data_IF_583644738038
#
_entry.id   IF_583644738038
#
_cell.length_a   1.000
_cell.length_b   1.000
_cell.length_c   1.000
_cell.angle_alpha   90.00
_cell.angle_beta   90.00
_cell.angle_gamma   90.00
#
_symmetry.space_group_name_H-M   'P 1'
#
loop_
_entity.id
_entity.type
_entity.pdbx_description
1 polymer ?
#
# COMPACT_ATOMS: atom_id res chain seq x y z
N UNK A 1 11.29 18.55 -3.36
CA UNK A 1 11.46 17.52 -4.90
C UNK A 1 11.17 16.53 -3.66
N UNK A 2 12.23 16.01 -2.58
CA UNK A 2 12.31 14.99 -1.67
C UNK A 2 10.70 14.40 -1.43
N UNK A 3 9.70 15.27 -1.21
CA UNK A 3 8.34 14.91 -0.50
C UNK A 3 7.80 14.68 -1.82
N UNK A 4 7.81 14.94 -2.76
CA UNK A 4 6.71 14.49 -3.94
C UNK A 4 7.27 13.35 -4.42
N UNK A 5 8.80 13.07 -4.31
CA UNK A 5 8.96 11.36 -4.73
C UNK A 5 8.42 10.31 -3.61
N UNK A 6 8.48 11.01 -2.04
CA UNK A 6 7.56 9.65 -1.40
C UNK A 6 6.25 9.94 -1.88
N UNK A 7 5.77 10.95 -2.07
CA UNK A 7 3.95 10.46 -2.57
C UNK A 7 4.41 9.79 -3.93
N UNK A 8 4.76 10.13 -4.80
CA UNK A 8 4.51 9.64 -6.20
C UNK A 8 5.02 7.78 -6.10
N UNK A 9 5.87 7.73 -4.96
CA UNK A 9 6.27 6.16 -4.81
C UNK A 9 4.69 5.62 -3.69
N UNK A 10 4.25 5.93 -2.89
CA UNK A 10 3.36 5.53 -2.37
C UNK A 10 2.14 5.43 -3.68
N UNK A 11 1.76 6.52 -4.20
CA UNK A 11 0.72 6.03 -5.67
C UNK A 11 1.24 4.86 -6.24
N UNK A 12 2.53 4.90 -6.64
CA UNK A 12 2.79 3.81 -7.33
C UNK A 12 2.75 2.51 -6.97
N UNK A 13 2.82 2.36 -5.91
CA UNK A 13 2.74 1.19 -4.84
C UNK A 13 1.34 0.84 -4.92
N UNK A 14 0.64 1.78 -4.30
CA UNK A 14 -0.95 1.85 -4.63
C UNK A 14 -1.35 1.31 -6.13
N UNK A 15 -0.97 1.67 -6.93
CA UNK A 15 -1.43 1.55 -8.54
C UNK A 15 -1.06 -0.18 -8.67
N UNK A 16 0.35 -0.76 -8.28
CA UNK A 16 1.09 -1.74 -8.46
C UNK A 16 0.54 -2.88 -7.69
N UNK A 17 -0.31 -2.66 -6.75
CA UNK A 17 -0.41 -3.23 -5.87
C UNK A 17 -2.33 -3.60 -6.64
N UNK A 18 -2.91 -3.26 -7.02
CA UNK A 18 -4.12 -2.80 -7.96
C UNK A 18 -3.48 -4.07 -9.02
N UNK A 19 -2.82 -3.56 -9.96
CA UNK A 19 -2.47 -4.28 -11.22
C UNK A 19 -2.00 -5.92 -10.67
N UNK A 20 -1.60 -6.09 -9.97
CA UNK A 20 -0.56 -7.05 -9.73
C UNK A 20 -2.11 -8.27 -8.87
N UNK A 21 -2.83 -8.16 -8.52
CA UNK A 21 -3.55 -8.82 -7.70
C UNK A 21 -4.67 -8.95 -8.77
N UNK A 22 -4.95 -8.35 -10.05
CA UNK A 22 -6.08 -8.54 -10.77
C UNK A 22 -6.81 -9.68 -10.84
N UNK A 23 -7.77 -10.17 -10.98
CA UNK A 23 -8.46 -11.71 -11.18
C UNK A 23 -7.80 -12.44 -10.55
N UNK A 24 -7.34 -12.24 -9.41
CA UNK A 24 -6.59 -12.70 -7.74
C UNK A 24 -6.98 -12.62 -6.90
N UNK A 25 -8.04 -13.40 -6.16
CA UNK A 25 -9.22 -12.65 -4.92
C UNK A 25 -8.30 -12.85 -3.50
N UNK A 26 -7.38 -13.87 -3.76
CA UNK A 26 -6.91 -13.57 -2.44
C UNK A 26 -5.14 -13.19 -2.43
N UNK A 27 -4.56 -12.99 -3.83
CA UNK A 27 -3.67 -12.01 -3.71
C UNK A 27 -3.93 -10.75 -3.81
N UNK A 28 -5.16 -10.11 -4.17
CA UNK A 28 -5.62 -9.22 -3.66
C UNK A 28 -6.02 -9.06 -1.93
N UNK A 29 -6.62 -9.89 -1.21
CA UNK A 29 -6.75 -9.75 0.35
C UNK A 29 -5.34 -9.69 0.71
N UNK A 30 -4.39 -10.50 0.46
CA UNK A 30 -2.58 -10.61 0.78
C UNK A 30 -2.10 -9.53 0.54
N UNK A 31 -2.42 -8.55 -0.54
CA UNK A 31 -1.32 -7.35 -0.85
C UNK A 31 -2.16 -6.03 0.17
N UNK A 32 -3.83 -6.47 0.27
CA UNK A 32 -4.48 -4.92 0.95
C UNK A 32 -3.83 -5.55 2.50
N UNK A 33 -3.85 -6.44 3.28
CA UNK A 33 -3.53 -6.63 4.40
C UNK A 33 -2.04 -6.32 4.32
N UNK A 34 -1.10 -6.43 3.96
CA UNK A 34 0.26 -5.88 4.21
C UNK A 34 -0.09 -4.58 3.64
N UNK A 35 -0.42 -3.89 2.69
CA UNK A 35 -0.50 -2.60 2.77
C UNK A 35 -1.50 -1.66 4.23
N UNK A 36 -2.30 -2.36 4.16
CA UNK A 36 -2.91 -2.21 6.09
C UNK A 36 -1.61 -1.69 7.29
N UNK A 37 -1.11 -3.08 7.33
CA UNK A 37 0.07 -2.95 8.23
C UNK A 37 1.01 -1.77 7.70
N UNK A 38 1.27 -1.03 6.69
CA UNK A 38 2.29 0.37 6.50
C UNK A 38 2.30 0.77 7.76
N UNK A 39 1.47 1.47 8.65
CA UNK A 39 1.68 1.98 9.71
C UNK A 39 2.66 1.79 10.68
N UNK A 40 2.72 0.42 10.62
CA UNK A 40 3.44 -0.36 11.95
C UNK A 40 5.03 -0.42 11.40
N UNK A 41 5.20 -0.06 9.96
CA UNK A 41 6.58 0.62 9.51
C UNK A 41 6.81 2.20 9.76
N UNK A 42 5.65 2.59 9.91
CA UNK A 42 6.43 4.16 10.07
C UNK A 42 7.26 4.67 11.27
N UNK A 43 7.69 3.41 12.52
CA UNK A 43 8.69 4.34 12.77
C UNK A 43 9.96 4.14 12.53
N UNK A 44 10.54 2.84 11.55
CA UNK A 44 11.49 2.54 10.63
C UNK A 44 11.66 3.22 9.53
N UNK A 45 10.03 3.95 9.28
CA UNK A 45 10.61 4.80 7.83
C UNK A 45 10.81 6.72 8.82
N UNK A 46 10.16 6.54 9.63
CA UNK A 46 10.79 8.16 10.20
C UNK A 46 11.95 8.41 10.70
N UNK A 47 12.73 6.95 11.26
CA UNK A 47 14.37 7.46 11.51
C UNK A 47 14.83 7.04 10.56
N UNK A 48 14.68 6.22 9.26
CA UNK A 48 15.52 6.76 8.13
C UNK A 48 15.09 7.87 7.41
N UNK A 49 14.21 8.63 7.60
CA UNK A 49 13.97 10.03 6.78
C UNK A 49 14.42 10.88 7.38
N UNK A 50 14.43 11.12 8.80
CA UNK A 50 14.98 12.03 9.37
C UNK A 50 16.47 11.77 9.43
N UNK A 51 17.16 10.79 9.27
CA UNK A 51 18.73 10.77 8.63
C UNK A 51 18.92 11.74 7.77
N UNK A 52 18.19 11.33 7.12
CA UNK A 52 18.36 11.97 5.18
C UNK A 52 18.26 13.26 5.16
N UNK A 53 17.21 13.89 5.82
CA UNK A 53 16.45 14.90 5.72
C UNK A 53 15.40 15.32 7.18
N UNK A 54 16.41 15.99 8.24
CA UNK A 54 15.74 15.96 9.40
C UNK A 54 14.71 17.86 9.42
N UNK A 55 13.86 17.79 8.52
CA UNK A 55 12.72 18.66 8.26
C UNK A 55 11.41 18.19 9.06
N UNK A 56 10.96 19.12 10.09
CA UNK A 56 9.25 18.90 10.29
C UNK A 56 9.08 18.48 8.91
N UNK A 57 8.42 19.31 8.10
CA UNK A 57 7.55 19.17 7.11
C UNK A 57 7.11 17.79 6.27
N UNK A 58 8.76 16.98 6.73
CA UNK A 58 9.08 15.40 6.15
C UNK A 58 8.29 14.34 7.08
N UNK A 59 7.59 15.06 8.30
CA UNK A 59 7.08 14.40 9.22
C UNK A 59 5.38 14.05 8.84
N UNK A 60 4.38 15.11 8.55
CA UNK A 60 3.32 15.46 7.75
C UNK A 60 3.11 14.76 6.54
N UNK A 61 4.31 14.28 5.36
CA UNK A 61 4.19 14.16 4.31
C UNK A 61 4.50 12.47 4.62
N UNK A 62 5.34 12.19 5.47
CA UNK A 62 5.53 10.87 5.80
C UNK A 62 3.95 10.18 6.48
N UNK A 63 3.55 10.84 7.12
CA UNK A 63 2.03 10.54 7.87
C UNK A 63 0.98 10.42 6.75
N UNK A 64 1.14 11.32 5.55
CA UNK A 64 0.01 11.46 4.66
C UNK A 64 0.59 9.70 3.63
N UNK A 65 1.62 9.53 3.46
CA UNK A 65 1.82 8.55 2.71
C UNK A 65 1.37 7.22 3.57
N UNK A 66 1.57 7.13 4.78
CA UNK A 66 1.12 6.23 5.14
C UNK A 66 -0.31 6.03 5.32
N UNK A 67 -0.74 6.80 5.51
CA UNK A 67 -2.43 6.69 5.19
C UNK A 67 -2.84 6.71 4.10
N UNK A 68 -2.33 7.19 3.00
CA UNK A 68 -2.60 6.61 1.78
C UNK A 68 -2.42 5.18 1.39
N UNK A 69 -1.84 4.94 1.96
CA UNK A 69 -1.20 3.03 1.81
C UNK A 69 -2.36 2.60 2.43
N UNK A 70 -2.43 3.01 3.74
CA UNK A 70 -3.61 2.06 4.51
C UNK A 70 -4.93 2.31 3.65
N UNK A 71 -5.42 3.23 3.47
CA UNK A 71 -6.57 3.81 3.04
C UNK A 71 -6.94 2.83 1.91
N UNK A 72 -5.61 2.81 0.81
CA UNK A 72 -5.96 2.20 -0.53
C UNK A 72 -5.82 0.69 0.27
N UNK A 73 -4.93 0.51 1.10
CA UNK A 73 -5.15 -1.72 1.44
C UNK A 73 -6.40 -1.47 1.80
N UNK A 74 -7.35 -1.04 2.83
CA UNK A 74 -8.78 -1.26 2.71
C UNK A 74 -9.58 -1.82 1.59
N UNK A 75 -9.13 -0.33 0.95
CA UNK A 75 -9.61 -0.37 -0.55
C UNK A 75 -9.34 -1.38 -1.28
N UNK A 76 -8.47 -2.52 -1.67
CA UNK A 76 -8.41 -3.20 -2.21
C UNK A 76 -8.28 -4.06 -1.72
N UNK A 77 -8.64 -4.37 -0.12
CA UNK A 77 -9.13 -5.59 0.59
C UNK A 77 -10.39 -6.49 -0.04
N UNK A 78 -11.39 -4.30 0.61
CA UNK A 78 -13.20 -4.76 0.14
C UNK A 78 -13.38 -5.24 -1.70
N UNK A 79 -12.62 -4.71 -2.16
CA UNK A 79 -12.35 -4.90 -3.46
C UNK A 79 -12.08 -6.87 -3.93
N UNK A 80 -11.00 -7.13 -3.56
CA UNK A 80 -10.66 -8.47 -2.97
C UNK A 80 -11.98 -9.10 -2.37
N UNK A 81 -12.26 -9.02 -1.34
CA UNK A 81 -13.43 -10.22 -1.13
C UNK A 81 -14.98 -9.75 -2.19
N UNK A 82 -15.19 -8.78 -2.63
CA UNK A 82 -16.22 -8.80 -4.00
C UNK A 82 -15.67 -9.47 -5.10
N UNK A 83 -14.61 -9.58 -5.00
CA UNK A 83 -13.79 -10.28 -6.08
C UNK A 83 -14.15 -11.78 -6.65
N UNK A 84 -14.53 -11.96 -7.19
CA UNK A 84 -15.40 -14.17 -7.30
C UNK A 84 -13.95 -14.84 -7.62
N UNK A 85 -13.80 -15.75 -6.78
CA UNK A 85 -12.85 -16.63 -6.73
C UNK A 85 -12.99 -17.27 -8.17
N UNK A 86 -11.69 -17.32 -9.09
CA UNK A 86 -11.56 -18.09 -10.10
C UNK A 86 -11.80 -19.64 -10.03
N UNK A 87 -12.80 -20.08 -10.09
CA UNK A 87 -13.17 -21.18 -9.48
C UNK A 87 -11.83 -22.14 -10.92
N UNK A 88 -11.14 -22.39 -10.10
CA UNK A 88 -10.09 -23.71 -10.81
C UNK A 88 -11.14 -24.81 -10.81
N UNK A 89 -11.71 -24.85 -11.62
CA UNK A 89 -12.12 -25.86 -12.53
C UNK A 89 -11.32 -26.83 -13.40
N UNK A 90 -10.56 -27.47 -12.80
CA UNK A 90 -9.53 -28.54 -13.40
C UNK A 90 -10.46 -29.07 -13.95
N UNK A 91 -10.13 -29.75 -14.82
CA UNK A 91 -11.37 -30.35 -15.58
C UNK A 91 -10.76 -31.94 -15.02
N UNK A 92 -12.56 -32.61 -14.95
CA UNK A 92 -12.36 -33.76 -14.78
C UNK A 92 -12.13 -34.80 -15.55
#
# INVERSE_FOLDING_TARGET
MFYATLLILSIVIVYLSFYLTVGNKMKRIIFGIILILSPFTYPLTFTLTMEIKPEWDTLEVLVLCHLILLLSGILVVIVGIFTKKKSNTNNE
#
